data_IF_162082000406
#
_entry.id   IF_162082000406
#
_cell.length_a   1.000
_cell.length_b   1.000
_cell.length_c   1.000
_cell.angle_alpha   90.00
_cell.angle_beta   90.00
_cell.angle_gamma   90.00
#
_symmetry.space_group_name_H-M   'P 1'
#
loop_
_entity.id
_entity.type
_entity.pdbx_description
1 polymer ?
#
# COMPACT_ATOMS: atom_id res chain seq x y z
N UNK A 1 -21.72 14.79 15.28
CA UNK A 1 -21.16 15.08 14.63
C UNK A 1 -20.60 14.87 13.72
N UNK A 2 -21.52 14.24 12.02
CA UNK A 2 -21.12 13.15 11.88
C UNK A 2 -19.26 14.03 11.08
N UNK A 3 -18.18 13.43 11.12
CA UNK A 3 -16.85 13.82 10.49
C UNK A 3 -17.03 14.18 8.83
N UNK A 4 -16.74 15.19 8.37
CA UNK A 4 -16.59 15.86 7.07
C UNK A 4 -15.85 14.75 6.72
N UNK A 5 -16.58 13.63 5.27
CA UNK A 5 -16.18 13.16 4.09
C UNK A 5 -15.30 13.51 3.40
N UNK A 6 -13.83 13.69 3.30
CA UNK A 6 -13.03 13.78 2.79
C UNK A 6 -12.99 13.15 1.25
N UNK A 7 -13.05 13.79 -0.24
CA UNK A 7 -12.97 13.28 -1.40
C UNK A 7 -11.26 13.49 -1.67
N UNK A 8 -10.93 12.82 -2.11
CA UNK A 8 -9.53 12.76 -2.61
C UNK A 8 -9.59 12.32 -4.08
N UNK A 9 -9.67 12.46 -5.45
CA UNK A 9 -9.85 12.70 -6.90
C UNK A 9 -8.40 12.15 -7.09
N UNK A 10 -8.39 10.96 -8.01
CA UNK A 10 -7.67 10.65 -8.77
C UNK A 10 -7.91 10.30 -10.36
N UNK A 11 -7.03 11.33 -11.27
CA UNK A 11 -6.70 11.60 -12.18
C UNK A 11 -6.88 10.23 -12.98
N UNK A 12 -7.79 10.00 -14.32
CA UNK A 12 -7.48 9.28 -14.89
C UNK A 12 -6.12 9.44 -15.82
N UNK A 13 -6.08 8.30 -16.34
CA UNK A 13 -4.52 7.88 -17.55
C UNK A 13 -5.23 7.24 -18.85
N UNK A 14 -4.50 7.92 -20.12
CA UNK A 14 -4.36 7.30 -20.93
C UNK A 14 -5.04 5.86 -20.71
N UNK A 15 -6.07 5.76 -20.99
CA UNK A 15 -7.22 4.24 -21.05
C UNK A 15 -7.73 3.66 -19.93
N UNK A 16 -7.73 4.47 -18.55
CA UNK A 16 -8.20 4.27 -17.35
C UNK A 16 -9.27 5.48 -16.92
N UNK A 17 -10.18 5.18 -16.29
CA UNK A 17 -11.22 6.37 -16.18
C UNK A 17 -10.64 6.92 -14.34
N UNK A 18 -10.95 7.95 -14.62
CA UNK A 18 -10.57 8.79 -13.27
C UNK A 18 -12.04 8.11 -11.94
N UNK A 19 -11.13 7.80 -10.65
CA UNK A 19 -12.00 7.58 -9.38
C UNK A 19 -11.78 9.11 -8.35
N UNK A 20 -12.36 8.26 -6.60
CA UNK A 20 -12.55 9.06 -5.98
C UNK A 20 -11.71 8.07 -4.98
N UNK A 21 -11.40 8.52 -3.88
CA UNK A 21 -10.95 7.56 -2.65
C UNK A 21 -11.63 9.02 -1.51
N UNK A 22 -12.95 8.43 -0.67
CA UNK A 22 -13.50 8.93 -0.07
C UNK A 22 -12.89 8.55 1.61
N UNK A 23 -12.81 9.10 2.32
CA UNK A 23 -11.67 9.26 3.89
C UNK A 23 -12.91 9.79 5.05
N UNK A 24 -13.10 9.01 5.75
CA UNK A 24 -14.19 9.61 7.27
C UNK A 24 -14.77 8.48 7.61
N UNK A 25 -15.88 8.67 8.88
CA UNK A 25 -16.25 7.14 9.17
C UNK A 25 -17.95 6.80 8.60
N UNK A 26 -18.02 5.21 8.68
CA UNK A 26 -19.23 4.91 8.52
C UNK A 26 -19.68 5.38 6.92
N UNK A 27 -18.30 5.41 6.22
CA UNK A 27 -18.48 5.06 4.49
C UNK A 27 -19.36 4.18 3.97
N UNK A 28 -20.02 3.38 4.36
CA UNK A 28 -20.36 2.33 3.99
C UNK A 28 -21.92 2.70 3.16
N UNK A 29 -22.63 4.05 3.54
CA UNK A 29 -23.77 4.48 2.77
C UNK A 29 -23.35 5.21 1.45
N UNK A 30 -22.52 5.10 1.01
CA UNK A 30 -21.57 5.71 0.12
C UNK A 30 -21.44 4.55 -1.28
N UNK A 31 -21.32 3.18 -0.97
CA UNK A 31 -20.90 1.96 -1.73
C UNK A 31 -21.94 2.10 -2.76
N UNK A 32 -23.38 2.31 -2.67
CA UNK A 32 -24.29 1.54 -3.77
C UNK A 32 -24.41 2.24 -4.76
N UNK A 33 -24.21 3.93 -4.43
CA UNK A 33 -23.50 5.19 -5.37
C UNK A 33 -22.16 4.77 -6.36
N UNK A 34 -21.03 4.10 -5.51
CA UNK A 34 -19.98 3.68 -6.15
C UNK A 34 -20.30 2.40 -7.18
N UNK A 35 -21.39 1.54 -6.83
CA UNK A 35 -21.60 0.46 -7.61
C UNK A 35 -22.67 0.85 -8.89
N UNK A 36 -23.27 1.95 -8.65
CA UNK A 36 -24.21 2.54 -9.54
C UNK A 36 -25.22 1.33 -9.96
N UNK A 37 -26.41 1.77 -11.00
CA UNK A 37 -27.61 1.62 -11.35
C UNK A 37 -27.78 0.41 -12.10
N UNK A 38 -26.47 0.30 -13.05
CA UNK A 38 -25.99 -0.58 -14.06
C UNK A 38 -25.61 -2.32 -13.41
N UNK A 39 -25.36 -2.15 -12.68
CA UNK A 39 -25.16 -3.43 -11.31
C UNK A 39 -25.79 -4.22 -10.95
N UNK A 40 -26.30 -5.46 -11.52
CA UNK A 40 -27.24 -6.50 -10.97
C UNK A 40 -26.50 -7.20 -9.31
N UNK A 41 -25.21 -7.67 -9.74
CA UNK A 41 -24.68 -8.59 -9.01
C UNK A 41 -23.22 -7.66 -8.25
N UNK A 42 -23.24 -7.86 -7.09
CA UNK A 42 -22.05 -7.96 -6.19
C UNK A 42 -20.95 -9.13 -5.45
N UNK A 43 -19.91 -9.25 -6.07
CA UNK A 43 -19.61 -9.87 -5.04
C UNK A 43 -19.06 -9.45 -3.91
N UNK A 44 -18.41 -9.80 -3.17
CA UNK A 44 -17.70 -9.10 -1.73
C UNK A 44 -16.60 -10.24 -1.40
N UNK A 45 -15.55 -9.88 -1.64
CA UNK A 45 -14.03 -10.69 -1.65
C UNK A 45 -13.65 -9.88 -0.16
N UNK A 46 -13.53 -11.13 0.92
CA UNK A 46 -13.18 -10.92 2.02
C UNK A 46 -12.25 -11.98 3.13
N UNK A 47 -11.07 -11.54 3.32
CA UNK A 47 -10.25 -12.88 4.24
C UNK A 47 -11.23 -13.17 5.23
N UNK A 48 -10.88 -14.41 5.83
CA UNK A 48 -11.51 -15.05 7.16
C UNK A 48 -11.79 -14.40 8.09
N UNK A 49 -11.29 -13.46 8.68
CA UNK A 49 -10.91 -12.61 9.43
C UNK A 49 -11.95 -11.24 9.87
N UNK A 50 -12.58 -11.48 8.31
CA UNK A 50 -13.69 -10.24 8.79
C UNK A 50 -14.75 -10.84 7.68
N UNK A 51 -15.13 -11.98 8.22
CA UNK A 51 -16.25 -13.27 7.71
C UNK A 51 -17.61 -12.27 8.17
N UNK A 52 -17.72 -12.16 9.29
CA UNK A 52 -18.66 -11.15 9.72
C UNK A 52 -19.52 -9.86 9.21
N UNK A 53 -18.24 -8.91 8.56
CA UNK A 53 -18.01 -7.84 8.27
C UNK A 53 -18.30 -8.31 6.32
N UNK A 54 -18.11 -9.12 5.96
CA UNK A 54 -18.30 -9.85 4.61
C UNK A 54 -19.84 -9.93 4.46
N UNK A 55 -20.65 -10.64 5.46
CA UNK A 55 -21.72 -10.75 5.76
C UNK A 55 -22.69 -9.84 5.99
N UNK A 56 -22.13 -9.35 6.88
CA UNK A 56 -23.02 -7.76 7.09
C UNK A 56 -22.79 -7.27 5.74
N UNK A 57 -22.26 -6.86 4.91
CA UNK A 57 -22.00 -5.81 4.05
C UNK A 57 -22.89 -6.46 2.89
N UNK A 58 -22.73 -7.99 2.29
CA UNK A 58 -23.76 -8.69 1.45
C UNK A 58 -25.10 -8.82 1.53
N UNK A 59 -25.51 -8.69 3.32
CA UNK A 59 -26.74 -8.57 3.83
C UNK A 59 -27.81 -7.01 3.50
N UNK A 60 -26.84 -5.89 3.86
CA UNK A 60 -27.18 -4.47 3.12
C UNK A 60 -27.09 -4.72 1.87
N UNK A 61 -26.21 -4.93 1.12
CA UNK A 61 -26.57 -4.76 -0.54
C UNK A 61 -27.77 -5.77 -0.79
N UNK A 62 -27.97 -6.65 0.11
CA UNK A 62 -29.22 -7.35 -0.76
C UNK A 62 -30.65 -6.90 -0.31
N UNK A 63 -30.44 -5.68 0.60
CA UNK A 63 -31.67 -5.35 1.49
C UNK A 63 -32.09 -4.03 0.31
N UNK A 64 -30.41 -3.46 -0.65
CA UNK A 64 -30.67 -2.30 -1.13
C UNK A 64 -30.73 -2.73 -2.88
N UNK A 65 -31.33 -4.22 -2.98
CA UNK A 65 -32.05 -4.77 -4.31
C UNK A 65 -30.53 -5.41 -5.16
N UNK A 66 -29.47 -5.71 -4.82
CA UNK A 66 -28.72 -6.08 -5.27
C UNK A 66 -28.30 -7.55 -5.22
N UNK A 67 -28.39 -9.01 -6.11
CA UNK A 67 -27.89 -10.39 -5.71
C UNK A 67 -26.86 -10.23 -5.09
N UNK A 68 -26.03 -9.96 -4.20
CA UNK A 68 -25.12 -9.89 -3.47
C UNK A 68 -24.57 -11.31 -2.81
N UNK A 69 -23.75 -11.77 -3.26
CA UNK A 69 -22.26 -12.75 -2.64
C UNK A 69 -21.73 -12.48 -1.67
N UNK A 70 -20.82 -13.18 -1.31
CA UNK A 70 -19.83 -13.32 -0.33
C UNK A 70 -18.43 -13.83 -0.91
N UNK A 71 -17.61 -13.90 -1.17
CA UNK A 71 -16.34 -14.93 -1.25
C UNK A 71 -15.16 -15.27 0.03
N UNK A 72 -14.96 -15.57 0.80
CA UNK A 72 -14.40 -15.86 1.64
C UNK A 72 -13.19 -16.21 1.22
N UNK A 73 -11.80 -15.91 1.44
CA UNK A 73 -10.85 -16.23 0.96
C UNK A 73 -9.51 -15.89 2.07
N UNK A 74 -8.67 -16.91 2.13
CA UNK A 74 -7.57 -17.00 3.41
C UNK A 74 -7.06 -15.36 3.74
N UNK A 75 -6.71 -15.53 4.98
CA UNK A 75 -6.12 -14.51 5.58
C UNK A 75 -4.69 -14.00 4.75
N UNK A 76 -4.47 -13.00 4.85
CA UNK A 76 -2.79 -12.03 4.19
C UNK A 76 -2.28 -12.86 3.36
N UNK A 77 -0.96 -13.00 3.15
CA UNK A 77 -0.51 -13.04 1.91
C UNK A 77 -0.82 -14.54 1.19
N UNK A 78 -2.09 -15.19 2.17
CA UNK A 78 -2.12 -16.89 1.52
C UNK A 78 -3.13 -16.38 0.45
N UNK A 79 -4.27 -15.50 0.69
CA UNK A 79 -5.01 -15.13 -0.29
C UNK A 79 -4.31 -14.74 -1.60
N UNK A 80 -3.28 -14.55 -1.87
CA UNK A 80 -3.13 -14.09 -3.31
C UNK A 80 -1.72 -15.11 -3.95
N UNK A 81 -2.74 -16.03 -4.27
CA UNK A 81 -2.69 -17.49 -5.22
C UNK A 81 -3.50 -17.84 -6.70
N UNK A 82 -2.90 -18.50 -7.22
CA UNK A 82 -3.20 -18.80 -8.56
C UNK A 82 -4.40 -19.75 -8.16
N UNK A 83 -4.42 -20.23 -7.13
CA UNK A 83 -5.49 -21.30 -7.08
C UNK A 83 -6.58 -20.65 -6.16
N UNK A 84 -6.30 -19.53 -5.39
CA UNK A 84 -7.67 -18.42 -4.61
C UNK A 84 -7.80 -17.63 -5.95
N UNK A 85 -7.46 -17.28 -6.34
CA UNK A 85 -8.41 -16.36 -8.04
C UNK A 85 -9.01 -17.23 -8.86
N UNK A 86 -8.40 -18.64 -8.88
CA UNK A 86 -9.03 -19.55 -9.41
C UNK A 86 -10.53 -19.98 -8.40
N UNK A 87 -10.43 -19.85 -7.33
CA UNK A 87 -11.76 -19.87 -6.68
C UNK A 87 -12.48 -18.77 -6.93
N UNK A 88 -12.13 -17.60 -6.25
CA UNK A 88 -12.98 -15.95 -6.58
C UNK A 88 -13.96 -16.50 -8.49
N UNK A 89 -13.08 -16.84 -9.44
CA UNK A 89 -13.07 -17.05 -11.04
C UNK A 89 -14.33 -17.57 -11.32
N UNK A 90 -14.20 -18.90 -10.24
CA UNK A 90 -15.34 -20.38 -10.23
C UNK A 90 -16.82 -19.75 -9.63
N UNK A 91 -16.52 -18.92 -8.65
CA UNK A 91 -17.85 -18.67 -7.29
C UNK A 91 -18.49 -17.09 -8.35
N UNK A 92 -17.69 -16.73 -9.07
CA UNK A 92 -18.12 -15.63 -10.28
C UNK A 92 -18.72 -16.18 -11.37
N UNK A 93 -18.61 -17.31 -11.79
CA UNK A 93 -19.10 -17.82 -12.84
C UNK A 93 -20.04 -18.70 -12.38
N UNK A 94 -20.17 -19.39 -11.36
CA UNK A 94 -21.14 -20.01 -10.65
C UNK A 94 -22.27 -18.95 -10.43
N UNK A 95 -22.62 -18.01 -9.93
CA UNK A 95 -23.26 -16.26 -9.66
C UNK A 95 -23.81 -15.60 -10.68
N UNK A 96 -23.33 -16.45 -12.32
CA UNK A 96 -23.86 -15.28 -13.58
C UNK A 96 -23.63 -14.18 -13.51
N UNK A 97 -22.43 -13.26 -13.08
CA UNK A 97 -21.49 -12.47 -13.18
C UNK A 97 -21.19 -11.90 -14.68
N UNK A 98 -21.50 -11.02 -14.73
CA UNK A 98 -21.73 -10.59 -16.13
C UNK A 98 -20.89 -9.29 -16.22
N UNK A 99 -20.40 -8.74 -17.39
CA UNK A 99 -19.31 -6.96 -17.39
C UNK A 99 -19.75 -6.18 -16.72
N UNK A 100 -21.49 -5.48 -16.34
CA UNK A 100 -21.80 -4.79 -15.67
C UNK A 100 -21.98 -4.85 -14.66
N UNK A 101 -21.42 -6.20 -13.52
CA UNK A 101 -21.42 -6.41 -12.34
C UNK A 101 -20.36 -5.89 -11.85
N UNK A 102 -20.25 -6.12 -10.12
CA UNK A 102 -18.84 -5.20 -9.58
C UNK A 102 -18.61 -6.10 -8.44
N UNK A 103 -17.27 -5.63 -8.07
CA UNK A 103 -16.55 -6.53 -7.09
C UNK A 103 -16.05 -5.88 -6.18
N UNK A 104 -16.61 -6.22 -4.84
CA UNK A 104 -16.06 -5.29 -3.42
C UNK A 104 -15.29 -6.07 -3.03
N UNK A 105 -13.83 -5.33 -3.15
CA UNK A 105 -12.52 -6.39 -2.32
C UNK A 105 -12.47 -5.61 -0.22
N UNK A 106 -12.88 -6.08 0.67
CA UNK A 106 -12.78 -5.61 1.68
C UNK A 106 -11.96 -6.34 2.76
N UNK A 107 -10.30 -5.72 3.01
CA UNK A 107 -9.62 -6.15 3.76
C UNK A 107 -8.55 -5.41 3.48
N UNK A 108 -7.44 -5.82 4.08
CA UNK A 108 -5.78 -5.44 3.35
C UNK A 108 -5.44 -5.54 2.53
N UNK A 109 -4.37 -5.22 2.44
CA UNK A 109 -3.64 -4.91 0.89
C UNK A 109 -3.67 -6.02 -0.03
N UNK A 110 -3.64 -7.27 0.28
CA UNK A 110 -3.15 -8.98 -0.10
C UNK A 110 -4.82 -8.97 -0.34
N UNK A 111 -5.76 -8.44 -0.09
CA UNK A 111 -7.13 -8.98 -0.23
C UNK A 111 -7.67 -8.15 -1.22
N UNK A 112 -7.38 -6.60 -1.36
CA UNK A 112 -7.67 -5.87 -2.52
C UNK A 112 -6.74 -5.74 -3.37
N UNK A 113 -5.26 -6.55 -3.45
CA UNK A 113 -4.76 -7.03 -4.54
C UNK A 113 -5.35 -7.77 -5.43
N UNK A 114 -5.91 -9.05 -4.36
CA UNK A 114 -6.59 -10.11 -5.09
C UNK A 114 -7.93 -9.96 -5.65
N UNK A 115 -8.93 -9.08 -5.10
CA UNK A 115 -9.93 -8.20 -5.65
C UNK A 115 -10.03 -7.77 -6.50
N UNK A 116 -8.92 -6.64 -6.42
CA UNK A 116 -8.64 -5.74 -7.97
C UNK A 116 -7.96 -7.07 -9.36
N UNK A 117 -7.45 -7.93 -9.16
CA UNK A 117 -6.90 -9.22 -10.16
C UNK A 117 -7.93 -9.66 -10.56
N UNK A 118 -8.70 -10.50 -9.56
CA UNK A 118 -9.88 -11.12 -10.21
C UNK A 118 -11.01 -9.93 -10.79
N UNK A 119 -11.19 -8.92 -10.60
CA UNK A 119 -11.77 -7.97 -11.36
C UNK A 119 -11.28 -7.85 -13.12
N UNK A 120 -9.69 -7.66 -12.46
CA UNK A 120 -8.99 -7.30 -14.12
C UNK A 120 -9.36 -8.90 -15.13
N UNK A 121 -9.18 -9.71 -14.43
CA UNK A 121 -8.91 -11.21 -15.07
C UNK A 121 -10.54 -11.49 -15.77
N UNK A 122 -11.36 -11.18 -14.51
CA UNK A 122 -12.89 -11.61 -15.17
C UNK A 122 -13.21 -11.07 -16.23
N UNK A 123 -13.94 -11.57 -17.36
CA UNK A 123 -14.64 -11.46 -18.40
C UNK A 123 -13.62 -9.96 -19.10
N UNK A 124 -12.35 -10.35 -19.09
CA UNK A 124 -10.96 -9.32 -19.20
C UNK A 124 -11.38 -7.78 -18.60
N UNK A 125 -12.08 -7.62 -17.70
CA UNK A 125 -12.23 -6.25 -16.98
C UNK A 125 -13.46 -6.15 -16.22
N UNK A 126 -14.05 -6.55 -15.06
CA UNK A 126 -14.93 -5.74 -14.68
C UNK A 126 -14.38 -4.58 -13.21
N UNK A 127 -15.32 -3.56 -13.18
CA UNK A 127 -15.34 -2.36 -11.94
C UNK A 127 -15.35 -3.24 -11.37
N UNK A 128 -14.07 -3.02 -9.84
CA UNK A 128 -14.42 -2.92 -8.79
C UNK A 128 -14.09 -1.85 -7.83
N UNK A 129 -14.32 -2.06 -6.43
CA UNK A 129 -14.50 -0.98 -5.37
C UNK A 129 -13.19 -1.44 -3.90
N UNK A 130 -12.34 -0.85 -3.51
CA UNK A 130 -11.99 -1.25 -2.69
C UNK A 130 -11.89 -0.42 -1.13
N UNK A 131 -12.36 -1.23 -0.30
CA UNK A 131 -12.68 -1.30 0.69
C UNK A 131 -11.25 -1.39 2.00
N UNK A 132 -10.43 -0.69 1.59
CA UNK A 132 -9.42 -1.15 2.62
C UNK A 132 -9.24 -1.31 4.49
N UNK A 133 -9.18 -2.02 4.88
CA UNK A 133 -9.35 -2.10 6.29
C UNK A 133 -7.67 -1.51 7.23
N UNK A 134 -6.95 -1.59 6.39
CA UNK A 134 -5.34 -1.42 7.09
C UNK A 134 -4.79 -0.15 6.86
N UNK A 135 -3.99 0.50 7.44
CA UNK A 135 -3.49 1.72 7.36
C UNK A 135 -3.17 1.59 6.15
N UNK A 136 -1.95 0.65 5.70
CA UNK A 136 -1.10 0.13 5.03
C UNK A 136 -1.86 0.14 3.50
N UNK A 137 -3.18 -0.28 3.77
CA UNK A 137 -4.30 -0.51 2.44
C UNK A 137 -4.46 0.81 1.75
N UNK A 138 -5.20 1.42 3.21
CA UNK A 138 -5.79 3.14 2.83
C UNK A 138 -4.55 3.81 1.75
N UNK A 139 -3.77 4.15 2.45
CA UNK A 139 -2.50 4.87 1.80
C UNK A 139 -1.55 3.78 0.67
N UNK A 140 -1.55 2.93 0.45
CA UNK A 140 -0.97 2.30 -0.41
C UNK A 140 -1.62 1.07 -1.53
N UNK A 141 -2.00 0.20 -1.06
CA UNK A 141 -2.23 -1.00 -2.26
C UNK A 141 -3.61 -0.26 -2.46
N UNK A 142 -4.44 -0.01 -1.91
CA UNK A 142 -6.16 0.52 -2.54
C UNK A 142 -5.68 1.30 -3.48
N UNK A 143 -4.81 2.11 -3.58
CA UNK A 143 -4.64 3.36 -4.32
C UNK A 143 -3.78 3.45 -5.70
N UNK A 144 -3.79 3.25 -6.71
CA UNK A 144 -3.24 3.61 -7.68
C UNK A 144 -3.23 1.97 -8.63
N UNK A 145 -4.08 1.35 -8.95
CA UNK A 145 -4.30 0.20 -9.62
C UNK A 145 -3.58 -0.69 -9.73
N UNK A 146 -2.30 -1.05 -9.07
CA UNK A 146 -1.57 -1.93 -9.14
C UNK A 146 -2.39 -3.38 -8.58
N UNK A 147 -2.29 -4.54 -8.67
CA UNK A 147 -3.30 -5.80 -8.72
C UNK A 147 -2.56 -6.89 -8.80
N UNK A 148 -2.47 -7.94 -8.10
CA UNK A 148 -1.87 -8.59 -8.26
C UNK A 148 -1.98 -10.27 -7.61
N UNK A 149 -1.38 -11.19 -7.79
CA UNK A 149 -0.86 -12.36 -7.28
C UNK A 149 0.50 -12.69 -7.02
N UNK A 150 0.91 -13.40 -5.93
CA UNK A 150 2.30 -14.38 -5.81
C UNK A 150 2.40 -15.53 -6.77
N UNK A 151 3.66 -15.49 -6.82
CA UNK A 151 4.47 -17.23 -7.62
C UNK A 151 5.50 -17.68 -6.52
N UNK A 152 5.84 -18.82 -6.66
CA UNK A 152 6.64 -19.75 -5.91
C UNK A 152 8.00 -18.34 -6.40
N UNK A 153 8.42 -18.03 -7.07
CA UNK A 153 9.20 -17.04 -7.70
C UNK A 153 9.70 -15.70 -6.65
N UNK A 154 8.53 -15.05 -6.59
CA UNK A 154 8.62 -13.57 -5.77
C UNK A 154 7.18 -13.14 -5.86
N UNK A 155 6.55 -12.25 -4.67
CA UNK A 155 5.22 -11.31 -4.87
C UNK A 155 4.78 -10.37 -6.04
N UNK A 156 3.71 -10.59 -6.11
CA UNK A 156 2.99 -9.85 -7.66
C UNK A 156 3.45 -9.72 -8.84
N UNK A 157 4.52 -11.09 -9.50
CA UNK A 157 4.89 -11.11 -10.39
C UNK A 157 4.17 -11.63 -11.72
N UNK A 158 2.70 -11.65 -10.99
CA UNK A 158 1.42 -11.67 -12.21
C UNK A 158 0.85 -10.90 -11.31
N UNK A 159 -0.02 -10.06 -11.95
CA UNK A 159 -0.68 -8.59 -11.97
C UNK A 159 -1.27 -8.13 -13.50
N UNK A 160 -1.78 -6.91 -13.01
CA UNK A 160 -2.92 -5.92 -13.96
C UNK A 160 -2.80 -4.79 -13.49
N UNK A 161 -2.42 -3.74 -14.13
CA UNK A 161 -3.05 -2.40 -13.98
C UNK A 161 -4.27 -1.92 -13.79
N UNK A 162 -5.13 -2.22 -12.50
CA UNK A 162 -6.71 -2.07 -13.34
C UNK A 162 -7.36 -1.19 -11.75
N UNK A 163 -7.40 0.17 -11.75
CA UNK A 163 -7.89 1.13 -11.10
C UNK A 163 -9.25 0.66 -10.40
N UNK A 164 -9.54 1.22 -9.09
CA UNK A 164 -10.67 0.97 -8.78
C UNK A 164 -11.79 1.62 -9.76
N UNK A 165 -12.78 1.50 -9.57
CA UNK A 165 -13.87 2.74 -9.60
C UNK A 165 -14.17 3.78 -8.64
N UNK A 166 -13.89 2.89 -7.11
CA UNK A 166 -13.67 3.87 -6.09
C UNK A 166 -13.07 3.66 -4.69
N UNK A 167 -12.77 3.79 -4.17
CA UNK A 167 -12.14 3.43 -2.31
C UNK A 167 -12.25 4.44 -1.63
N UNK A 168 -12.95 3.29 -0.46
CA UNK A 168 -13.54 3.90 0.45
C UNK A 168 -12.79 3.48 2.14
N UNK A 169 -12.02 4.70 2.33
CA UNK A 169 -11.34 4.15 3.36
C UNK A 169 -11.91 4.59 4.51
N UNK A 170 -13.05 3.78 5.27
CA UNK A 170 -13.71 3.94 6.52
C UNK A 170 -12.79 3.53 7.40
N UNK A 171 -12.28 4.90 8.40
CA UNK A 171 -11.67 5.23 9.22
C UNK A 171 -12.18 4.18 10.87
N UNK A 172 -13.51 3.95 10.48
CA UNK A 172 -14.08 3.44 11.56
C UNK A 172 -13.45 1.51 11.88
N UNK A 173 -12.42 1.42 10.33
CA UNK A 173 -11.74 0.16 10.28
C UNK A 173 -10.81 -0.24 11.05
N UNK A 174 -10.32 1.00 11.76
CA UNK A 174 -9.25 1.08 12.14
C UNK A 174 -8.87 0.79 14.63
N UNK A 175 -10.43 1.12 14.55
CA UNK A 175 -10.38 0.89 15.68
C UNK A 175 -10.57 -0.75 16.30
N UNK A 176 -10.53 -1.30 15.33
CA UNK A 176 -10.01 -2.85 15.75
C UNK A 176 -8.79 -3.34 15.26
N UNK A 177 -8.01 -2.47 14.45
CA UNK A 177 -6.72 -2.60 13.97
C UNK A 177 -5.57 -2.80 15.11
N UNK A 178 -4.95 -4.36 14.96
CA UNK A 178 -3.46 -4.24 15.97
C UNK A 178 -2.89 -2.64 15.39
N UNK A 179 -2.37 -2.24 16.84
CA UNK A 179 -1.34 -1.09 16.58
C UNK A 179 -0.26 -1.59 16.18
N UNK A 180 0.21 -2.66 16.66
CA UNK A 180 1.53 -3.48 15.40
C UNK A 180 1.40 -3.45 13.97
N UNK A 181 -0.18 -3.37 13.26
CA UNK A 181 -0.22 -3.31 12.17
C UNK A 181 -0.56 -1.94 11.44
N UNK A 182 -1.13 -0.71 12.24
CA UNK A 182 -1.25 0.27 12.20
C UNK A 182 0.02 1.24 12.20
N UNK A 183 0.85 0.61 13.25
CA UNK A 183 2.25 1.11 13.11
C UNK A 183 3.15 0.84 11.51
N UNK A 184 2.63 -0.42 10.83
CA UNK A 184 3.49 -1.15 10.28
C UNK A 184 2.66 -0.24 9.03
N UNK A 185 1.59 0.38 8.74
CA UNK A 185 1.28 1.16 7.81
C UNK A 185 2.03 2.41 7.91
N UNK A 186 1.84 3.45 9.43
CA UNK A 186 2.72 4.74 9.13
C UNK A 186 4.04 4.62 9.01
N UNK A 187 4.69 3.41 8.71
CA UNK A 187 5.85 3.61 7.19
C UNK A 187 5.55 3.94 6.14
N UNK A 188 4.74 3.82 5.40
CA UNK A 188 4.29 4.74 4.30
C UNK A 188 3.81 5.45 4.04
N UNK A 189 3.44 6.64 5.31
CA UNK A 189 2.63 7.62 5.64
C UNK A 189 3.89 8.88 5.94
N UNK A 190 4.73 8.28 7.04
CA UNK A 190 5.91 8.49 7.38
C UNK A 190 6.81 9.02 5.82
N UNK A 191 6.88 7.41 4.79
CA UNK A 191 7.93 8.00 3.82
C UNK A 191 7.29 9.42 2.38
N UNK A 192 5.50 9.13 2.81
CA UNK A 192 5.03 10.53 2.21
C UNK A 192 5.73 11.39 2.45
N UNK A 193 5.82 11.66 4.16
CA UNK A 193 6.31 12.80 4.70
C UNK A 193 7.97 13.11 4.05
N UNK A 194 8.79 12.58 4.14
CA UNK A 194 9.79 12.54 3.60
C UNK A 194 9.98 12.75 2.23
N UNK A 195 8.81 12.08 1.62
CA UNK A 195 9.61 12.77 0.07
C UNK A 195 8.68 13.78 -0.92
N UNK A 196 7.50 14.02 -0.26
CA UNK A 196 6.52 15.30 -0.77
C UNK A 196 5.64 16.21 0.28
N UNK A 197 5.00 15.52 1.61
CA UNK A 197 4.69 16.83 2.18
C UNK A 197 5.20 15.87 3.71
N UNK A 198 6.35 17.25 4.20
CA UNK A 198 7.44 17.79 5.55
C UNK A 198 5.76 17.57 6.49
N UNK A 199 4.78 18.35 6.42
CA UNK A 199 3.74 18.42 7.63
C UNK A 199 3.15 17.13 8.40
N UNK A 200 3.47 15.77 7.60
CA UNK A 200 3.08 14.81 7.97
C UNK A 200 3.81 14.67 8.95
N UNK A 201 5.42 14.93 8.84
CA UNK A 201 6.57 14.40 9.85
C UNK A 201 6.22 15.74 11.28
N UNK A 202 5.53 16.72 10.78
CA UNK A 202 5.39 17.70 11.73
C UNK A 202 4.48 17.32 12.76
N UNK A 203 2.95 16.86 11.67
CA UNK A 203 2.29 16.13 12.89
C UNK A 203 2.88 14.90 13.54
N UNK A 204 3.73 13.82 13.18
CA UNK A 204 4.00 12.88 14.14
C UNK A 204 5.00 13.59 15.22
N UNK A 205 5.92 14.27 14.80
CA UNK A 205 6.72 15.03 16.19
C UNK A 205 5.81 15.47 16.87
N UNK A 206 5.17 16.38 16.45
CA UNK A 206 4.20 17.11 17.40
C UNK A 206 3.78 16.26 18.67
N UNK A 207 3.00 14.99 18.37
CA UNK A 207 2.76 14.03 19.41
C UNK A 207 2.95 12.79 18.90
N UNK A 208 3.99 11.87 18.77
CA UNK A 208 4.10 10.94 18.08
C UNK A 208 3.44 9.60 19.46
N UNK A 209 3.17 10.12 19.99
CA UNK A 209 1.59 8.85 20.92
C UNK A 209 0.39 8.96 20.43
N UNK A 210 0.07 10.09 19.93
CA UNK A 210 -1.24 10.29 19.03
C UNK A 210 -0.96 9.89 17.50
N UNK A 211 0.58 10.20 17.21
CA UNK A 211 0.34 9.25 15.79
C UNK A 211 0.26 7.74 15.53
N UNK A 212 0.80 7.38 16.63
CA UNK A 212 0.48 6.00 16.53
C UNK A 212 -0.41 4.90 17.26
N UNK A 213 -1.61 5.66 17.29
CA UNK A 213 -2.48 5.31 18.31
C UNK A 213 -3.73 5.33 17.45
N UNK A 214 -4.28 4.06 16.84
CA UNK A 214 -5.04 3.54 15.66
C UNK A 214 -6.39 4.33 16.02
N UNK A 215 -7.15 5.50 15.50
CA UNK A 215 -8.01 5.83 15.56
C UNK A 215 -7.82 7.19 16.41
N UNK A 216 -6.50 7.78 16.23
CA UNK A 216 -6.20 8.78 17.19
C UNK A 216 -6.66 10.19 16.58
N UNK A 217 -6.21 11.14 16.86
CA UNK A 217 -6.94 12.79 16.32
C UNK A 217 -5.54 12.81 15.54
N UNK A 218 -4.82 12.42 14.96
CA UNK A 218 -3.93 12.50 13.71
C UNK A 218 -4.12 11.74 13.08
N UNK A 219 -4.85 10.88 13.26
CA UNK A 219 -5.24 9.55 11.80
C UNK A 219 -5.67 9.88 10.87
N UNK A 220 -6.70 10.93 10.75
CA UNK A 220 -7.29 10.95 9.10
C UNK A 220 -6.46 12.08 8.41
N UNK A 221 -6.01 13.14 9.52
CA UNK A 221 -5.26 13.90 8.61
C UNK A 221 -3.90 13.24 7.58
N UNK A 222 -3.22 12.35 8.39
CA UNK A 222 -1.83 11.84 8.20
C UNK A 222 -2.55 10.69 7.24
N UNK A 223 -3.70 9.99 7.21
CA UNK A 223 -3.98 9.11 5.79
C UNK A 223 -4.43 9.67 4.97
N UNK A 224 -5.24 11.35 4.98
CA UNK A 224 -5.26 11.79 3.85
C UNK A 224 -3.97 12.65 2.81
N UNK A 225 -3.77 13.27 3.99
CA UNK A 225 -2.19 13.83 3.21
C UNK A 225 -1.13 12.78 2.72
N UNK A 226 -1.08 11.42 2.96
CA UNK A 226 -0.70 10.03 2.25
C UNK A 226 -1.48 10.01 1.36
N UNK A 227 -2.49 9.82 0.92
CA UNK A 227 -3.15 9.53 0.02
C UNK A 227 -2.94 10.65 -1.00
N UNK A 228 -3.23 12.11 -0.73
CA UNK A 228 -2.97 12.95 -1.44
C UNK A 228 -1.70 12.71 -2.37
N UNK A 229 -0.66 12.82 -1.40
CA UNK A 229 0.65 12.63 -2.30
C UNK A 229 0.57 11.61 -3.45
N UNK A 230 0.44 10.25 -2.81
CA UNK A 230 0.24 9.30 -3.35
C UNK A 230 -1.11 9.35 -4.91
N UNK A 231 -1.71 10.19 -4.85
CA UNK A 231 -2.82 10.45 -5.98
C UNK A 231 -2.20 11.69 -6.64
N UNK A 232 -1.42 12.26 -6.33
CA UNK A 232 -0.57 13.13 -7.72
C UNK A 232 0.45 12.28 -7.80
N UNK A 233 0.86 11.49 -7.70
CA UNK A 233 1.96 10.69 -8.50
C UNK A 233 1.49 9.53 -9.27
N UNK A 234 0.35 8.94 -8.78
CA UNK A 234 -0.44 8.06 -10.09
C UNK A 234 -1.20 8.71 -11.16
N UNK A 235 -1.88 9.67 -10.42
CA UNK A 235 -2.23 10.54 -11.58
C UNK A 235 -1.58 10.94 -13.08
N UNK A 236 0.18 11.07 -12.55
CA UNK A 236 1.02 11.67 -13.45
C UNK A 236 1.62 10.03 -14.25
N UNK A 237 1.82 8.83 -12.91
CA UNK A 237 2.38 8.22 -13.93
C UNK A 237 1.96 7.06 -13.18
N UNK A 238 0.65 6.00 -13.52
CA UNK A 238 0.20 4.67 -13.50
C UNK A 238 0.89 3.80 -13.05
N UNK A 239 1.91 3.67 -14.64
CA UNK A 239 2.44 2.37 -15.02
C UNK A 239 4.07 2.51 -14.56
N UNK A 240 4.08 3.48 -13.69
CA UNK A 240 5.68 3.23 -13.08
C UNK A 240 6.48 3.37 -13.77
N UNK A 241 6.02 4.08 -14.98
CA UNK A 241 7.37 4.72 -16.22
C UNK A 241 8.85 6.31 -15.98
N UNK A 242 8.49 6.30 -14.54
CA UNK A 242 9.60 7.45 -14.62
C UNK A 242 9.03 7.64 -12.54
N UNK A 243 8.06 9.28 -12.63
CA UNK A 243 7.62 9.91 -11.63
C UNK A 243 7.60 8.59 -10.85
N UNK A 244 6.64 7.36 -10.94
CA UNK A 244 6.55 7.10 -9.26
C UNK A 244 7.03 6.21 -8.92
N UNK A 245 8.13 6.21 -9.49
CA UNK A 245 10.28 5.22 -9.13
C UNK A 245 10.17 5.84 -7.50
N UNK A 246 9.78 7.50 -7.62
CA UNK A 246 10.40 7.76 -5.72
C UNK A 246 9.13 7.16 -4.66
N UNK A 247 7.99 6.77 -4.84
CA UNK A 247 7.88 5.82 -4.10
C UNK A 247 8.09 4.67 -3.36
N UNK A 248 9.30 4.49 -4.27
CA UNK A 248 10.09 3.00 -3.74
C UNK A 248 11.16 3.46 -3.02
N UNK A 249 10.68 4.97 -2.49
CA UNK A 249 12.25 5.38 -1.01
C UNK A 249 11.86 4.68 -0.40
N UNK A 250 13.27 3.46 0.25
CA UNK A 250 13.08 2.63 1.40
C UNK A 250 13.14 1.39 0.75
N UNK A 251 12.08 1.23 -0.02
CA UNK A 251 12.17 -0.32 -0.84
C UNK A 251 13.03 -1.21 -1.20
N UNK A 252 14.24 -0.60 -1.83
CA UNK A 252 15.23 -1.56 -2.65
C UNK A 252 15.73 -2.15 -1.54
N UNK A 253 16.25 -1.63 -0.22
CA UNK A 253 16.58 -2.24 0.90
C UNK A 253 15.29 -3.08 1.32
N UNK A 254 14.39 -2.52 1.70
CA UNK A 254 13.00 -3.25 2.75
C UNK A 254 12.38 -4.74 2.40
N UNK A 255 12.73 -4.44 0.78
CA UNK A 255 12.10 -5.60 -0.23
C UNK A 255 12.60 -6.89 0.27
N UNK A 256 14.52 -6.68 0.12
CA UNK A 256 15.36 -7.37 0.44
C UNK A 256 15.45 -8.54 1.77
N UNK A 257 15.12 -7.49 2.40
CA UNK A 257 14.86 -8.03 4.09
C UNK A 257 13.65 -8.70 4.01
N UNK A 258 12.16 -8.47 3.44
CA UNK A 258 10.90 -9.18 3.66
C UNK A 258 11.62 -10.58 2.99
N UNK A 259 12.07 -10.44 1.75
CA UNK A 259 12.32 -11.38 1.53
C UNK A 259 13.73 -12.66 1.69
N UNK A 260 14.27 -11.87 2.67
CA UNK A 260 15.32 -12.61 3.47
C UNK A 260 14.57 -13.38 4.99
N UNK A 261 13.43 -12.54 5.34
CA UNK A 261 12.52 -13.03 6.30
C UNK A 261 11.89 -13.79 5.96
N UNK A 262 11.55 -14.15 4.69
CA UNK A 262 10.53 -15.09 4.73
C UNK A 262 9.06 -14.58 4.68
N UNK A 263 9.04 -13.25 3.81
CA UNK A 263 8.09 -12.13 4.40
C UNK A 263 7.39 -12.88 5.62
N UNK A 264 7.74 -12.76 6.93
CA UNK A 264 7.38 -13.15 8.34
C UNK A 264 7.38 -11.48 9.15
N UNK A 265 8.51 -10.43 8.25
CA UNK A 265 8.78 -9.07 9.08
C UNK A 265 7.43 -8.80 7.79
N UNK A 266 6.54 -7.60 9.07
CA UNK A 266 5.83 -6.58 8.69
C UNK A 266 6.57 -5.84 7.55
N UNK A 267 5.72 -5.26 6.37
CA UNK A 267 6.21 -4.55 5.47
C UNK A 267 6.63 -2.86 5.88
N UNK A 268 5.90 -2.37 6.80
CA UNK A 268 6.49 -1.37 7.54
C UNK A 268 8.16 -1.37 8.35
N UNK A 269 7.99 -2.29 8.83
CA UNK A 269 9.22 -2.56 9.44
C UNK A 269 10.69 -2.46 8.26
N UNK A 270 10.17 -3.71 7.97
CA UNK A 270 11.22 -3.57 6.54
C UNK A 270 11.42 -2.26 5.49
N UNK A 271 10.54 -1.84 5.36
CA UNK A 271 10.58 0.12 4.58
C UNK A 271 10.99 0.54 5.51
N UNK A 272 10.58 0.72 7.07
CA UNK A 272 11.34 1.68 8.31
C UNK A 272 13.00 1.76 8.09
N UNK A 273 13.30 0.22 8.17
CA UNK A 273 14.77 0.29 7.63
C UNK A 273 15.39 0.62 6.62
N UNK A 274 14.70 0.43 5.67
CA UNK A 274 15.28 0.84 4.08
C UNK A 274 14.95 2.19 4.04
N UNK A 275 14.26 3.02 4.85
CA UNK A 275 14.51 4.62 4.62
C UNK A 275 15.60 4.86 5.70
N UNK A 276 15.53 4.47 6.72
CA UNK A 276 16.88 4.80 7.69
C UNK A 276 18.00 4.43 6.25
N UNK A 277 18.40 3.42 5.92
CA UNK A 277 19.61 3.14 5.00
C UNK A 277 19.54 3.91 3.88
N UNK A 278 18.49 4.27 3.42
CA UNK A 278 18.34 5.30 1.96
C UNK A 278 18.76 7.10 2.62
N UNK A 279 18.66 7.45 3.71
CA UNK A 279 18.86 8.42 4.29
C UNK A 279 20.28 8.43 4.63
N UNK A 280 20.98 7.59 5.46
CA UNK A 280 22.32 7.46 5.41
C UNK A 280 22.99 7.37 4.02
N UNK A 281 22.67 6.73 2.97
CA UNK A 281 23.49 6.48 1.82
C UNK A 281 22.96 7.92 1.09
N UNK A 282 21.97 8.65 1.33
CA UNK A 282 22.50 10.06 0.72
C UNK A 282 23.14 10.67 1.48
N UNK A 283 23.11 10.82 2.69
CA UNK A 283 24.26 11.37 3.72
C UNK A 283 25.55 11.50 3.05
N UNK A 284 25.83 10.06 3.12
CA UNK A 284 27.30 9.66 2.55
C UNK A 284 27.74 9.89 0.97
N UNK A 285 26.49 10.13 0.53
CA UNK A 285 26.73 10.40 -1.27
C UNK A 285 26.73 11.83 -1.17
N UNK A 286 26.81 13.05 -0.21
CA UNK A 286 26.72 14.26 0.02
C UNK A 286 25.51 15.20 -0.72
N UNK A 287 24.20 14.46 -0.56
CA UNK A 287 23.10 14.50 -0.99
C UNK A 287 22.29 15.15 0.09
N UNK A 288 22.36 14.79 1.07
CA UNK A 288 21.36 14.97 2.37
C UNK A 288 21.93 15.44 3.32
N UNK A 289 21.76 16.26 3.95
CA UNK A 289 22.34 17.13 5.37
C UNK A 289 22.09 15.96 6.68
N UNK A 290 22.85 16.27 7.50
CA UNK A 290 22.82 15.54 8.80
C UNK A 290 21.52 15.78 9.59
N UNK A 291 21.14 17.04 9.47
CA UNK A 291 19.93 17.05 10.55
C UNK A 291 18.48 16.07 9.78
N UNK A 292 18.36 16.34 8.23
CA UNK A 292 17.90 15.88 7.61
C UNK A 292 18.24 14.14 7.83
N UNK A 293 19.14 13.38 7.81
CA UNK A 293 19.25 12.82 7.82
C UNK A 293 18.50 12.02 9.56
N UNK A 294 19.51 12.39 10.52
CA UNK A 294 18.41 12.16 11.91
C UNK A 294 17.27 12.04 11.97
N UNK A 295 16.41 13.64 11.10
CA UNK A 295 15.39 13.65 11.40
C UNK A 295 14.54 11.70 11.24
N UNK A 296 15.03 10.95 9.96
CA UNK A 296 14.48 10.28 9.47
C UNK A 296 14.92 9.00 10.63
N UNK A 297 15.80 8.75 11.80
CA UNK A 297 15.94 7.88 12.43
C UNK A 297 14.70 8.76 13.57
N UNK A 298 14.98 9.57 14.33
CA UNK A 298 14.21 10.05 15.06
C UNK A 298 12.96 10.02 14.73
N UNK A 299 12.00 10.64 13.97
CA UNK A 299 10.71 10.20 13.65
C UNK A 299 10.02 8.60 13.37
N UNK A 300 11.00 8.06 12.78
CA UNK A 300 10.76 6.43 12.78
C UNK A 300 10.94 5.74 14.28
N UNK A 301 11.72 6.11 14.87
CA UNK A 301 11.67 5.66 16.35
C UNK A 301 10.63 5.89 17.25
N UNK A 302 10.38 7.29 17.34
CA UNK A 302 9.49 8.09 18.05
C UNK A 302 8.20 7.32 18.00
N UNK A 303 7.53 6.53 16.66
CA UNK A 303 6.52 5.61 16.90
C UNK A 303 6.54 4.81 16.57
N UNK A 304 7.94 3.80 17.40
CA UNK A 304 8.07 2.21 17.35
C UNK A 304 8.23 1.70 15.96
N UNK A 305 8.69 2.34 15.58
CA UNK A 305 9.84 1.73 13.83
C UNK A 305 10.61 1.41 13.98
N UNK A 306 11.38 0.00 13.68
CA UNK A 306 12.68 -0.64 13.83
C UNK A 306 13.86 0.09 12.70
N UNK A 307 14.76 0.58 13.58
CA UNK A 307 15.84 1.17 12.55
C UNK A 307 16.89 0.39 12.21
N UNK A 308 16.57 -0.69 12.57
CA UNK A 308 17.89 -2.07 12.52
C UNK A 308 18.08 -3.32 11.82
N UNK A 309 18.77 -3.82 11.47
CA UNK A 309 18.72 -5.51 11.13
C UNK A 309 19.90 -5.90 11.17
N UNK A 310 20.17 -7.00 11.30
CA UNK A 310 21.52 -8.23 11.35
C UNK A 310 22.35 -8.01 10.07
N UNK A 311 23.57 -6.75 10.97
CA UNK A 311 24.91 -6.89 9.89
C UNK A 311 25.28 -7.98 9.38
N UNK A 312 25.49 -8.96 9.24
CA UNK A 312 25.80 -10.51 8.82
C UNK A 312 25.54 -10.61 7.85
N UNK A 313 23.91 -10.21 7.52
CA UNK A 313 23.14 -10.45 6.49
C UNK A 313 23.27 -9.51 5.33
N UNK A 314 24.13 -8.36 5.02
CA UNK A 314 24.83 -7.59 4.31
C UNK A 314 25.14 -8.62 3.08
N UNK A 315 25.14 -9.07 2.49
CA UNK A 315 26.29 -10.10 1.48
C UNK A 315 24.77 -10.28 1.10
N UNK A 316 24.43 -11.17 1.45
CA UNK A 316 22.74 -12.11 0.96
C UNK A 316 21.76 -10.42 0.61
N UNK A 317 21.36 -9.42 1.13
CA UNK A 317 20.50 -8.69 0.76
C UNK A 317 21.22 -8.12 -0.30
N UNK A 318 22.14 -7.83 -0.60
CA UNK A 318 23.06 -7.26 -1.68
C UNK A 318 23.06 -8.09 -2.92
N UNK A 319 23.05 -9.12 -2.56
CA UNK A 319 22.54 -10.40 -4.14
C UNK A 319 21.31 -10.57 -4.39
N UNK A 320 20.61 -10.23 -3.53
CA UNK A 320 18.94 -9.67 -3.83
C UNK A 320 18.52 -8.92 -4.38
N UNK A 321 19.00 -7.69 -3.56
CA UNK A 321 19.21 -6.19 -4.68
C UNK A 321 19.25 -6.46 -5.84
N UNK A 322 20.53 -6.69 -6.05
CA UNK A 322 20.94 -7.36 -7.41
C UNK A 322 20.27 -7.62 -8.47
N UNK A 323 19.57 -9.35 -8.11
CA UNK A 323 18.35 -10.07 -8.97
C UNK A 323 17.60 -9.04 -9.31
N UNK A 324 16.98 -8.65 -8.36
CA UNK A 324 15.30 -8.20 -8.38
C UNK A 324 15.53 -6.68 -9.20
N UNK A 325 16.52 -6.63 -9.99
CA UNK A 325 17.08 -5.48 -10.28
C UNK A 325 17.38 -5.47 -11.85
N UNK A 326 17.66 -7.02 -12.29
CA UNK A 326 18.14 -7.26 -13.77
C UNK A 326 17.02 -7.23 -14.83
N UNK A 327 15.89 -6.62 -14.42
CA UNK A 327 14.98 -6.12 -15.36
C UNK A 327 14.99 -4.92 -15.70
N UNK A 328 15.96 -4.00 -14.88
CA UNK A 328 16.13 -2.83 -15.71
C UNK A 328 17.20 -2.38 -15.82
N UNK A 329 18.29 -3.16 -16.14
CA UNK A 329 19.48 -2.66 -16.06
C UNK A 329 21.05 -3.30 -15.16
N UNK A 330 21.81 -3.61 -15.00
CA UNK A 330 23.48 -3.60 -14.47
C UNK A 330 23.18 -3.04 -12.73
N UNK A 331 22.93 -2.00 -13.26
CA UNK A 331 23.16 -1.01 -12.05
C UNK A 331 22.08 -1.27 -11.26
N UNK A 332 22.80 -1.06 -9.50
CA UNK A 332 21.96 -0.74 -8.53
C UNK A 332 21.32 0.69 -8.74
N UNK A 333 19.74 0.91 -8.27
CA UNK A 333 19.48 2.16 -8.04
C UNK A 333 18.45 1.60 -6.53
N UNK A 334 18.84 3.53 -6.20
CA UNK A 334 18.46 3.51 -4.56
C UNK A 334 17.56 5.09 -4.85
N UNK A 335 16.04 5.07 -4.79
CA UNK A 335 15.89 6.63 -4.33
C UNK A 335 16.44 6.95 -2.90
N UNK A 336 16.78 8.43 -2.85
CA UNK A 336 17.56 9.22 -2.08
C UNK A 336 16.94 10.57 -2.25
N UNK A 337 17.53 11.23 -1.04
CA UNK A 337 16.62 12.64 -0.96
C UNK A 337 17.82 13.88 -1.65
N UNK A 338 17.80 14.57 -2.15
CA UNK A 338 18.66 15.61 -2.27
C UNK A 338 18.08 16.42 -1.27
N UNK A 339 18.10 16.95 -0.35
CA UNK A 339 16.98 17.48 0.41
C UNK A 339 16.09 17.02 1.13
N UNK A 340 14.83 17.25 2.39
CA UNK A 340 13.71 17.43 2.22
C UNK A 340 12.77 17.58 1.30
N UNK A 341 11.75 16.55 1.00
CA UNK A 341 11.01 16.46 -0.21
C UNK A 341 11.18 16.44 -1.64
N UNK A 342 12.31 16.18 -1.40
CA UNK A 342 13.43 15.78 -2.68
C UNK A 342 13.99 15.05 -3.15
N UNK A 343 12.86 14.05 -3.42
CA UNK A 343 13.60 12.62 -3.99
C UNK A 343 13.99 12.77 -5.66
N UNK A 344 15.18 11.53 -5.66
CA UNK A 344 15.88 11.76 -6.49
C UNK A 344 16.51 10.19 -6.96
N UNK A 345 17.05 10.11 -8.30
CA UNK A 345 17.77 8.62 -8.21
C UNK A 345 19.15 8.77 -7.67
N UNK A 346 19.40 7.84 -7.06
CA UNK A 346 20.65 7.39 -6.95
C UNK A 346 21.39 6.18 -7.81
N UNK A 347 22.07 5.85 -8.99
CA UNK A 347 22.28 4.90 -9.93
C UNK A 347 23.83 4.77 -9.47
N UNK A 348 24.02 3.43 -9.61
CA UNK A 348 25.22 2.73 -9.47
C UNK A 348 26.21 3.53 -8.27
N UNK A 349 25.71 3.09 -6.90
CA UNK A 349 26.77 4.20 -5.72
C UNK A 349 28.05 3.15 -5.55
N UNK A 350 28.83 3.82 -5.12
CA UNK A 350 30.47 3.14 -4.71
C UNK A 350 30.04 1.90 -3.61
N UNK A 351 30.37 0.70 -3.72
CA UNK A 351 30.38 -0.50 -2.74
C UNK A 351 30.98 -0.21 -1.77
N UNK A 352 31.71 0.89 -1.39
CA UNK A 352 32.09 1.12 0.22
C UNK A 352 31.37 1.98 0.73
N UNK A 353 30.92 2.92 -0.16
CA UNK A 353 29.84 3.90 0.91
C UNK A 353 28.56 2.75 0.56
N UNK A 354 27.59 1.86 -0.01
CA UNK A 354 26.88 1.06 0.48
C UNK A 354 27.03 0.56 1.69
N UNK A 355 28.05 -0.31 1.53
CA UNK A 355 28.47 -0.78 2.76
C UNK A 355 28.66 -0.21 4.00
N UNK A 356 29.16 1.48 3.88
CA UNK A 356 29.11 2.32 4.91
C UNK A 356 27.56 2.64 5.56
N UNK A 357 27.00 3.02 4.46
CA UNK A 357 25.57 3.04 4.95
C UNK A 357 24.83 2.33 5.58
N UNK A 358 24.89 0.91 5.24
CA UNK A 358 24.83 -0.23 5.88
C UNK A 358 24.96 -0.23 6.75
N UNK A 359 26.41 0.12 7.87
CA UNK A 359 27.08 0.15 8.37
C UNK A 359 26.19 0.51 9.67
N UNK A 360 25.54 1.90 9.63
CA UNK A 360 24.50 2.71 10.22
C UNK A 360 23.32 2.15 10.57
N UNK A 361 22.95 0.73 9.99
CA UNK A 361 21.76 0.39 10.00
C UNK A 361 21.77 -1.36 10.47
N UNK A 362 22.86 -1.60 10.35
CA UNK A 362 23.34 -2.76 10.89
C UNK A 362 23.70 -3.08 12.66
N UNK A 363 23.09 -3.68 13.16
CA UNK A 363 23.54 -4.68 14.48
C UNK A 363 23.74 -5.91 14.60
#
# INVERSE_FOLDING_TARGET
>A
MSEAVTRIHIGGTEGTDPYDVLVGRQLLGELAGLIGDKAKRVAVIHPEALAETGDALRADLAEQGFEAVAIQVPNAEEAKTAEVAAYCWKALGQSGFTRSDVIVGVGGGATTDLAGFVAATWLRGVRWIAIPTTVLAMVDAAVGGKTGINTAEGKNLVGAFHPPAGVLCDLAALDSLPVNDYVSGLAEVIKAGFIADPVILDLVESDPEAARTPAGPHTAELIERSIRVKADVVSSDLKESGLREILNYGHTLGHAIEKNERYKWRHGAAVSVGMHFAAELGRLAGRLDDATADRHRTVLESVGLPLHYRYDQWPKLLETMKVDKKSRGDLLRFIVLDGLAKPTVLEGPDPAVLLAAYGEVGQ
#
